data_IF_787293649845
#
_entry.id   IF_787293649845
#
_cell.length_a   1.000
_cell.length_b   1.000
_cell.length_c   1.000
_cell.angle_alpha   90.00
_cell.angle_beta   90.00
_cell.angle_gamma   90.00
#
_symmetry.space_group_name_H-M   'P 1'
#
loop_
_entity.id
_entity.type
_entity.pdbx_description
1 polymer ?
#
# COMPACT_ATOMS: atom_id res chain seq x y z
N UNK A 1 -14.15 -13.87 -2.45
CA UNK A 1 -13.31 -14.08 -0.94
C UNK A 1 -13.28 -12.74 -0.17
N UNK A 2 -13.66 -12.25 1.01
CA UNK A 2 -13.49 -11.04 1.50
C UNK A 2 -12.29 -11.20 2.07
N UNK A 3 -11.06 -10.45 1.60
CA UNK A 3 -9.57 -10.41 2.49
C UNK A 3 -9.97 -9.48 3.64
N UNK A 4 -9.94 -10.56 4.43
CA UNK A 4 -10.35 -9.58 6.11
C UNK A 4 -8.76 -9.19 6.54
N UNK A 5 -7.79 -8.53 5.41
CA UNK A 5 -6.74 -8.07 5.94
C UNK A 5 -6.89 -6.54 6.54
N UNK A 6 -6.83 -6.57 7.82
CA UNK A 6 -7.32 -4.88 8.84
C UNK A 6 -5.92 -3.94 7.99
N UNK A 7 -5.93 -3.01 8.73
CA UNK A 7 -4.94 -2.06 8.47
C UNK A 7 -3.50 -2.03 9.95
N UNK A 8 -4.26 -3.31 10.32
CA UNK A 8 -3.14 -3.65 11.46
C UNK A 8 -2.20 -4.83 10.61
N UNK A 9 -2.75 -5.00 9.85
CA UNK A 9 -1.75 -6.33 8.34
C UNK A 9 -0.56 -5.45 7.92
N UNK A 10 -1.06 -4.28 7.74
CA UNK A 10 -0.33 -3.15 6.87
C UNK A 10 0.70 -3.01 7.29
N UNK A 11 0.25 -2.56 8.75
CA UNK A 11 1.51 -1.35 10.08
C UNK A 11 2.09 -2.89 9.99
N UNK A 12 2.08 -3.93 9.97
CA UNK A 12 3.16 -4.80 10.39
C UNK A 12 4.00 -5.31 9.44
N UNK A 13 3.05 -5.37 8.34
CA UNK A 13 4.04 -5.82 6.82
C UNK A 13 5.31 -4.56 6.78
N UNK A 14 4.71 -3.09 7.04
CA UNK A 14 5.86 -2.45 6.82
C UNK A 14 6.74 -2.11 7.53
N UNK A 15 6.65 -2.28 9.27
CA UNK A 15 7.18 -2.31 9.97
C UNK A 15 8.34 -3.36 9.70
N UNK A 16 7.96 -4.87 9.65
CA UNK A 16 8.64 -5.81 9.03
C UNK A 16 10.32 -5.16 8.14
N UNK A 17 9.35 -5.43 6.77
CA UNK A 17 10.31 -4.39 5.57
C UNK A 17 11.12 -3.18 6.56
N UNK A 18 11.26 -2.39 7.55
CA UNK A 18 11.88 -1.78 7.33
C UNK A 18 12.87 -1.95 8.55
N UNK A 19 12.60 -3.14 9.49
CA UNK A 19 13.45 -4.06 10.08
C UNK A 19 14.65 -4.35 9.12
N UNK A 20 14.01 -5.78 8.30
CA UNK A 20 14.75 -6.23 7.56
C UNK A 20 15.54 -5.19 6.14
N UNK A 21 15.40 -3.92 6.16
CA UNK A 21 16.18 -2.83 5.48
C UNK A 21 17.57 -2.11 6.05
N UNK A 22 17.53 -2.23 7.76
CA UNK A 22 18.22 -1.96 8.17
C UNK A 22 19.95 -2.57 7.91
N UNK A 23 19.97 -3.91 7.97
CA UNK A 23 20.88 -4.16 7.27
C UNK A 23 21.02 -5.19 6.50
N UNK A 24 22.25 -5.56 5.36
CA UNK A 24 21.95 -6.00 4.12
C UNK A 24 21.89 -7.71 4.10
N UNK A 25 22.25 -7.95 4.94
CA UNK A 25 22.11 -9.56 5.30
C UNK A 25 20.72 -10.15 6.00
N UNK A 26 19.75 -9.07 6.57
CA UNK A 26 18.63 -9.53 7.49
C UNK A 26 18.07 -9.90 6.09
N UNK A 27 17.61 -10.27 4.77
CA UNK A 27 16.88 -10.36 3.84
C UNK A 27 16.84 -11.38 3.42
N UNK A 28 18.82 -11.98 3.30
CA UNK A 28 18.96 -13.68 2.70
C UNK A 28 18.68 -14.29 4.03
N UNK A 29 19.23 -13.64 5.13
CA UNK A 29 19.05 -14.56 6.66
C UNK A 29 17.68 -15.06 6.70
N UNK A 30 16.62 -14.17 6.34
CA UNK A 30 15.34 -14.75 6.45
C UNK A 30 14.53 -15.67 5.54
N UNK A 31 15.01 -15.22 4.37
CA UNK A 31 15.00 -16.62 3.40
C UNK A 31 15.33 -17.34 3.66
N UNK A 32 16.69 -17.76 4.14
CA UNK A 32 17.35 -18.68 4.97
C UNK A 32 16.79 -19.91 5.88
N UNK A 33 15.70 -18.62 6.51
CA UNK A 33 15.53 -19.23 7.89
C UNK A 33 13.97 -19.58 7.26
N UNK A 34 13.67 -19.44 6.49
CA UNK A 34 12.16 -19.85 6.08
C UNK A 34 12.77 -21.28 5.54
N UNK A 35 13.81 -21.14 5.11
CA UNK A 35 14.05 -22.35 4.11
C UNK A 35 14.06 -23.91 5.43
N UNK A 36 14.96 -23.12 6.50
CA UNK A 36 15.10 -24.09 7.16
C UNK A 36 13.57 -24.75 8.25
N UNK A 37 13.07 -23.47 7.99
CA UNK A 37 11.91 -23.78 9.14
C UNK A 37 11.13 -25.08 8.39
N UNK A 38 11.03 -24.66 6.90
CA UNK A 38 9.79 -25.52 6.09
C UNK A 38 10.89 -26.97 6.06
N UNK A 39 11.87 -26.95 5.87
CA UNK A 39 12.69 -28.76 6.22
C UNK A 39 12.48 -28.68 7.63
N UNK A 40 12.35 -28.45 8.48
CA UNK A 40 11.73 -28.59 10.09
C UNK A 40 10.28 -29.24 9.58
N UNK A 41 8.97 -29.02 9.35
CA UNK A 41 8.25 -28.94 8.70
C UNK A 41 8.01 -30.68 8.33
N UNK A 42 8.68 -30.46 7.22
CA UNK A 42 8.81 -31.92 6.67
C UNK A 42 9.61 -32.98 7.33
N UNK A 43 10.65 -32.84 7.93
CA UNK A 43 11.01 -33.52 9.07
C UNK A 43 10.22 -33.75 10.12
N UNK A 44 9.08 -32.96 10.86
CA UNK A 44 8.22 -32.85 11.86
C UNK A 44 7.10 -33.65 11.51
N UNK A 45 6.60 -33.42 9.97
CA UNK A 45 5.58 -34.54 9.61
C UNK A 45 5.46 -34.44 7.97
N UNK A 46 5.58 -35.83 7.20
CA UNK A 46 5.57 -36.04 6.14
C UNK A 46 4.08 -35.16 5.09
N UNK A 47 3.52 -35.24 5.64
CA UNK A 47 2.03 -34.23 5.50
C UNK A 47 2.44 -32.66 4.93
N UNK A 48 3.54 -32.58 5.77
CA UNK A 48 4.31 -30.72 5.25
C UNK A 48 5.25 -30.90 3.86
N UNK A 49 5.72 -32.48 3.09
CA UNK A 49 6.24 -32.23 2.25
C UNK A 49 6.29 -31.78 1.14
N UNK A 50 5.16 -31.41 0.67
CA UNK A 50 5.02 -30.26 -0.47
C UNK A 50 5.12 -29.13 0.14
N UNK A 51 5.82 -28.56 1.20
CA UNK A 51 5.81 -27.26 1.62
C UNK A 51 7.78 -26.80 1.51
N UNK A 52 8.54 -28.17 1.54
CA UNK A 52 9.32 -27.57 1.15
C UNK A 52 9.88 -27.52 -0.66
N UNK A 53 9.08 -27.95 -1.57
CA UNK A 53 9.39 -27.74 -2.71
C UNK A 53 8.55 -26.58 -2.88
N UNK A 54 7.39 -26.39 -2.42
CA UNK A 54 6.64 -24.99 -3.17
C UNK A 54 7.06 -23.54 -2.06
N UNK A 55 7.42 -23.81 -1.31
CA UNK A 55 7.64 -22.31 -0.24
C UNK A 55 8.65 -21.36 -1.20
N UNK A 56 9.54 -22.34 -1.51
CA UNK A 56 11.11 -21.29 -2.12
C UNK A 56 10.48 -20.23 -3.33
N UNK A 57 9.13 -20.90 -4.38
CA UNK A 57 9.01 -19.96 -5.09
C UNK A 57 8.14 -18.79 -4.34
N UNK A 58 7.35 -18.61 -3.38
CA UNK A 58 6.85 -17.72 -2.44
C UNK A 58 7.40 -16.74 -1.59
N UNK A 59 8.89 -17.21 -1.54
CA UNK A 59 10.23 -16.68 -0.79
C UNK A 59 10.50 -15.43 -2.24
N UNK A 60 10.57 -15.25 -3.27
CA UNK A 60 11.08 -14.61 -3.92
C UNK A 60 9.60 -13.51 -4.42
N UNK A 61 8.77 -13.87 -4.60
CA UNK A 61 7.47 -13.51 -4.47
C UNK A 61 7.07 -12.28 -3.09
N UNK A 62 6.94 -13.21 -2.20
CA UNK A 62 7.24 -12.21 -0.95
C UNK A 62 8.43 -11.19 -1.21
N UNK A 63 9.59 -11.34 -1.45
CA UNK A 63 10.32 -10.64 -1.45
C UNK A 63 10.11 -9.55 -2.29
N UNK A 64 9.88 -9.36 -3.02
CA UNK A 64 9.34 -8.47 -4.44
C UNK A 64 8.02 -7.75 -3.50
N UNK A 65 6.93 -8.36 -3.40
CA UNK A 65 5.72 -7.95 -2.68
C UNK A 65 6.43 -6.93 -1.62
N UNK A 66 7.17 -7.27 -0.41
CA UNK A 66 7.17 -6.79 0.99
C UNK A 66 7.49 -5.86 0.71
N UNK A 67 8.85 -5.03 -0.44
CA UNK A 67 9.91 -4.54 -0.48
C UNK A 67 8.64 -3.18 -1.23
N UNK A 68 7.81 -3.87 -2.08
CA UNK A 68 7.44 -2.68 -2.69
C UNK A 68 5.89 -2.49 -1.87
N UNK A 69 5.17 -2.80 -1.32
CA UNK A 69 4.15 -2.75 -0.28
C UNK A 69 4.56 -1.49 0.59
N UNK A 70 5.56 -1.96 1.35
CA UNK A 70 6.53 -0.89 2.59
C UNK A 70 7.05 0.06 1.47
N UNK A 71 7.19 0.45 0.61
CA UNK A 71 7.31 1.58 0.01
C UNK A 71 6.11 3.02 -0.23
N UNK A 72 5.45 1.98 -1.20
CA UNK A 72 4.10 2.08 -1.78
C UNK A 72 3.06 2.38 -0.15
N UNK A 73 3.24 1.85 0.13
CA UNK A 73 2.26 2.03 1.79
C UNK A 73 2.35 3.38 2.66
N UNK A 74 3.47 3.73 2.65
CA UNK A 74 4.00 5.08 3.24
C UNK A 74 3.50 6.49 2.48
N UNK A 75 3.25 5.89 1.48
CA UNK A 75 2.51 7.44 0.13
C UNK A 75 1.20 6.73 0.08
N UNK A 76 0.53 5.50 0.42
CA UNK A 76 -0.35 5.28 0.16
C UNK A 76 -1.19 6.06 1.98
N UNK A 77 -0.43 5.71 2.67
CA UNK A 77 -1.10 6.47 4.20
C UNK A 77 -1.45 7.90 4.07
N UNK A 78 -0.14 8.56 3.73
CA UNK A 78 0.02 10.20 3.32
C UNK A 78 -0.90 10.27 2.92
N UNK A 79 -1.46 9.92 1.56
CA UNK A 79 -2.37 9.94 0.60
C UNK A 79 -4.23 10.00 1.70
N UNK A 80 -3.93 8.75 2.38
CA UNK A 80 -5.08 8.60 3.16
C UNK A 80 -5.59 9.92 3.87
N UNK A 81 -4.15 10.46 5.17
CA UNK A 81 -4.47 11.32 5.93
C UNK A 81 -4.69 12.73 4.97
N UNK A 82 -4.14 12.85 4.22
CA UNK A 82 -4.49 14.30 2.80
C UNK A 82 -6.17 13.89 2.79
N UNK A 83 -6.62 12.64 2.49
CA UNK A 83 -7.78 12.50 2.41
C UNK A 83 -9.65 12.39 3.19
N UNK A 84 -8.59 12.23 4.56
CA UNK A 84 -9.84 12.35 5.59
C UNK A 84 -10.72 13.53 6.01
N UNK A 85 -9.88 14.45 5.72
CA UNK A 85 -10.74 16.01 6.05
C UNK A 85 -11.65 16.54 5.09
N UNK A 86 -12.40 15.21 4.22
CA UNK A 86 -13.16 15.25 3.05
C UNK A 86 -14.44 14.12 2.78
N UNK A 87 -15.26 14.59 2.79
CA UNK A 87 -16.37 13.80 2.39
C UNK A 87 -16.91 13.16 1.15
N UNK A 88 -17.55 12.14 1.14
CA UNK A 88 -17.94 11.38 0.06
C UNK A 88 -16.77 11.05 -1.19
N UNK A 89 -15.77 11.05 -0.74
CA UNK A 89 -14.17 10.50 -1.25
C UNK A 89 -14.18 8.96 -1.46
N UNK A 90 -13.79 8.82 -2.49
CA UNK A 90 -12.67 7.26 -2.68
C UNK A 90 -11.53 7.64 -3.57
N UNK A 91 -11.00 6.85 -2.93
CA UNK A 91 -9.32 6.83 -3.19
C UNK A 91 -9.27 5.43 -3.23
N UNK A 92 -8.30 5.26 -4.59
CA UNK A 92 -8.03 3.84 -4.88
C UNK A 92 -6.73 3.67 -5.15
N UNK A 93 -5.45 2.94 -4.98
CA UNK A 93 -4.16 3.30 -5.50
C UNK A 93 -3.51 1.37 -5.25
N UNK A 94 -3.14 1.37 -6.88
CA UNK A 94 -2.60 0.56 -7.30
C UNK A 94 -3.67 -0.60 -7.02
N UNK A 95 -4.72 -0.55 -7.31
CA UNK A 95 -6.09 -1.54 -6.88
C UNK A 95 -6.07 -2.00 -5.98
N UNK A 96 -5.42 -2.00 -4.94
CA UNK A 96 -5.08 -3.18 -4.36
C UNK A 96 -5.48 -1.99 -2.70
N UNK A 97 -5.38 -1.40 -2.25
CA UNK A 97 -5.86 -0.09 -1.11
C UNK A 97 -7.24 0.62 -1.79
N UNK A 98 -8.11 0.45 -0.90
CA UNK A 98 -9.41 1.22 -0.98
C UNK A 98 -9.31 1.93 -0.12
N UNK A 99 -9.82 3.77 0.16
CA UNK A 99 -10.00 4.54 1.72
C UNK A 99 -11.28 4.72 0.47
N UNK A 100 -12.39 5.13 1.16
CA UNK A 100 -13.56 5.61 1.16
C UNK A 100 -14.01 6.75 2.51
N UNK A 101 -14.75 7.74 2.01
CA UNK A 101 -15.65 8.57 3.05
C UNK A 101 -16.91 8.48 2.93
N UNK A 102 -17.94 8.31 3.61
CA UNK A 102 -19.31 8.87 3.45
C UNK A 102 -19.86 10.19 3.26
N UNK A 103 -21.17 10.45 3.05
CA UNK A 103 -21.49 11.84 3.69
C UNK A 103 -21.04 12.25 4.67
N UNK A 104 -21.51 11.90 6.08
CA UNK A 104 -21.09 11.53 7.38
C UNK A 104 -19.40 11.88 7.62
N UNK A 105 -18.46 11.73 6.72
CA UNK A 105 -17.12 11.56 6.94
C UNK A 105 -16.92 10.32 7.89
N UNK A 106 -17.70 9.64 7.83
CA UNK A 106 -16.94 8.15 8.44
C UNK A 106 -16.15 7.32 7.19
N UNK A 107 -14.99 7.46 7.85
CA UNK A 107 -13.54 6.59 6.71
C UNK A 107 -13.64 5.02 7.10
N UNK A 108 -13.65 4.49 5.94
CA UNK A 108 -13.25 2.85 5.63
C UNK A 108 -12.10 2.30 4.78
N UNK A 109 -11.54 1.87 5.75
CA UNK A 109 -10.03 1.75 4.36
C UNK A 109 -10.17 0.28 4.42
N UNK A 110 -9.79 -0.68 3.18
CA UNK A 110 -10.10 -1.59 2.55
C UNK A 110 -8.61 -2.54 1.83
N UNK A 111 -8.38 -3.81 1.70
CA UNK A 111 -7.86 -3.96 0.18
C UNK A 111 -9.29 -4.41 -0.87
N UNK A 112 -9.16 -4.31 -1.96
CA UNK A 112 -9.49 -5.00 -3.49
C UNK A 112 -8.92 -5.60 -4.49
N UNK A 113 -7.62 -5.65 -4.28
CA UNK A 113 -6.82 -6.53 -5.21
C UNK A 113 -5.82 -7.95 -4.52
N UNK A 114 -4.88 -8.39 -5.52
CA UNK A 114 -4.03 -9.34 -4.88
C UNK A 114 -2.52 -8.46 -4.70
N UNK A 115 -1.71 -9.37 -4.06
CA UNK A 115 -0.26 -8.61 -4.17
C UNK A 115 0.34 -8.03 -5.18
N UNK A 116 0.03 -8.90 -6.37
CA UNK A 116 0.51 -8.93 -7.74
C UNK A 116 0.83 -7.01 -8.25
N UNK A 117 -0.27 -6.59 -7.98
CA UNK A 117 -0.92 -5.43 -8.09
C UNK A 117 0.43 -4.50 -7.30
N UNK A 118 0.41 -4.58 -6.37
CA UNK A 118 1.50 -3.48 -5.78
C UNK A 118 2.95 -3.72 -6.14
N UNK A 119 3.19 -5.11 -6.61
CA UNK A 119 4.42 -5.40 -7.01
C UNK A 119 4.72 -4.72 -8.55
N UNK A 120 3.82 -3.60 -8.96
CA UNK A 120 3.97 -3.17 -10.05
C UNK A 120 4.59 -1.94 -9.81
N UNK A 121 5.76 -2.01 -11.01
CA UNK A 121 6.59 -0.64 -10.79
C UNK A 121 5.95 0.91 -11.27
N UNK A 122 4.79 0.59 -11.37
CA UNK A 122 4.30 2.27 -11.23
C UNK A 122 3.43 2.06 -10.06
N UNK A 123 3.25 2.95 -9.79
CA UNK A 123 2.10 4.23 -8.73
C UNK A 123 0.85 4.64 -9.36
N UNK A 124 -0.26 4.01 -9.38
CA UNK A 124 -1.62 4.43 -9.74
C UNK A 124 -2.50 4.75 -9.05
N UNK A 125 -2.78 6.14 -8.68
CA UNK A 125 -4.15 6.59 -7.91
C UNK A 125 -5.25 7.06 -8.80
N UNK A 126 -6.44 6.56 -7.77
CA UNK A 126 -8.01 6.84 -8.81
C UNK A 126 -8.84 7.10 -7.80
N UNK A 127 -8.52 8.59 -7.69
CA UNK A 127 -9.84 9.37 -6.80
C UNK A 127 -11.22 10.21 -7.23
N UNK A 128 -12.09 10.03 -6.63
CA UNK A 128 -13.30 10.46 -7.02
C UNK A 128 -13.87 11.32 -5.88
N UNK A 129 -14.89 12.29 -5.83
CA UNK A 129 -15.54 13.17 -4.74
C UNK A 129 -16.70 13.73 -5.33
N UNK A 130 -17.61 13.42 -4.59
CA UNK A 130 -18.91 14.21 -4.58
C UNK A 130 -19.15 15.24 -4.39
N UNK A 131 -19.34 16.51 -5.31
CA UNK A 131 -19.97 17.83 -4.49
C UNK A 131 -20.80 18.18 -5.24
N UNK A 132 -21.80 18.71 -4.44
CA UNK A 132 -23.01 19.70 -5.64
C UNK A 132 -23.52 19.12 -6.08
N UNK A 133 -23.85 17.36 -5.97
CA UNK A 133 -24.00 16.07 -7.43
C UNK A 133 -23.67 16.73 -8.26
N UNK A 134 -22.21 17.02 -8.46
CA UNK A 134 -20.99 16.78 -9.19
C UNK A 134 -20.22 16.05 -9.03
N UNK A 135 -19.65 14.51 -9.99
CA UNK A 135 -18.53 14.05 -9.10
C UNK A 135 -17.14 14.53 -10.03
N UNK A 136 -16.12 14.99 -9.42
CA UNK A 136 -14.89 14.85 -9.81
C UNK A 136 -14.02 13.64 -9.82
N UNK A 137 -13.29 13.74 -10.92
CA UNK A 137 -12.18 12.23 -10.91
C UNK A 137 -10.66 12.59 -11.05
N UNK A 138 -9.94 12.11 -10.01
CA UNK A 138 -8.49 12.19 -10.09
C UNK A 138 -8.17 10.56 -10.67
N UNK A 139 -7.08 10.57 -11.70
CA UNK A 139 -6.51 9.77 -12.22
C UNK A 139 -5.08 10.25 -12.83
N UNK A 140 -3.70 9.62 -11.70
CA UNK A 140 -2.77 9.34 -11.99
C UNK A 140 -1.78 8.66 -12.21
N UNK A 141 -0.20 8.03 -12.67
CA UNK A 141 0.22 7.23 -12.51
C UNK A 141 1.90 7.87 -12.75
N UNK A 142 2.57 7.07 -11.27
CA UNK A 142 3.75 7.50 -11.32
C UNK A 142 4.44 6.30 -11.80
N UNK A 143 5.80 6.62 -12.18
CA UNK A 143 7.28 5.76 -12.12
C UNK A 143 7.58 5.65 -11.14
N UNK A 144 8.10 4.36 -10.46
CA UNK A 144 8.59 3.69 -9.74
C UNK A 144 9.99 3.44 -9.67
N UNK A 145 10.51 3.42 -11.04
CA UNK A 145 11.61 3.09 -11.40
C UNK A 145 13.08 4.57 -11.00
N UNK A 146 12.80 5.42 -10.81
CA UNK A 146 13.38 6.51 -10.11
C UNK A 146 13.69 6.79 -8.69
N UNK A 147 12.83 5.89 -8.27
CA UNK A 147 13.01 5.48 -6.73
C UNK A 147 14.22 4.33 -6.19
N UNK A 148 14.23 3.47 -7.05
CA UNK A 148 15.07 2.27 -6.68
C UNK A 148 16.68 2.89 -7.06
N UNK A 149 16.91 3.74 -7.99
CA UNK A 149 18.57 3.98 -8.05
C UNK A 149 19.29 5.12 -7.07
N UNK A 150 18.30 5.73 -5.94
CA UNK A 150 19.07 6.82 -4.97
C UNK A 150 17.83 6.69 -3.50
N UNK A 151 18.15 6.33 -2.68
CA UNK A 151 17.98 6.10 -0.95
C UNK A 151 16.58 6.93 -0.68
N UNK A 152 16.15 6.71 0.58
CA UNK A 152 15.18 7.14 1.54
C UNK A 152 14.69 8.53 0.96
N UNK A 153 16.11 9.48 -0.19
CA UNK A 153 15.13 10.88 -0.49
C UNK A 153 14.28 10.75 -1.60
N UNK A 154 14.61 9.70 -2.38
CA UNK A 154 13.99 9.57 -3.78
C UNK A 154 12.57 8.94 -3.50
N UNK A 155 12.13 8.37 -2.67
CA UNK A 155 11.10 7.98 -2.03
C UNK A 155 10.14 9.18 -1.73
N UNK A 156 10.86 9.80 -0.44
CA UNK A 156 10.06 11.48 0.17
C UNK A 156 9.79 11.74 -0.88
N UNK A 157 10.88 12.35 -2.06
CA UNK A 157 10.32 14.01 -2.92
C UNK A 157 9.21 13.50 -3.68
N UNK A 158 9.26 11.60 -3.95
CA UNK A 158 7.84 11.13 -4.65
C UNK A 158 6.76 11.30 -3.87
N UNK A 159 6.80 10.85 -2.81
CA UNK A 159 5.70 10.90 -1.75
C UNK A 159 5.03 12.30 -2.17
N UNK A 160 6.11 13.48 -1.65
CA UNK A 160 5.67 14.57 -1.20
C UNK A 160 4.86 15.34 -3.03
N UNK A 161 5.62 14.62 -3.98
CA UNK A 161 4.89 15.11 -5.43
C UNK A 161 3.70 14.64 -5.20
N UNK A 162 3.55 13.46 -4.79
CA UNK A 162 2.15 12.53 -5.37
C UNK A 162 1.09 13.25 -4.00
N UNK A 163 1.03 13.78 -2.92
CA UNK A 163 0.71 14.13 -2.42
C UNK A 163 0.34 15.40 -2.35
N UNK A 164 0.68 16.25 -2.96
CA UNK A 164 0.94 17.44 -3.52
C UNK A 164 -0.04 17.67 -4.71
N UNK A 165 0.00 16.61 -5.88
CA UNK A 165 -0.66 17.00 -7.20
C UNK A 165 -2.42 16.07 -6.54
N UNK A 166 -2.24 15.70 -5.67
CA UNK A 166 -3.70 14.99 -5.31
C UNK A 166 -4.49 16.04 -3.90
N UNK A 167 -3.61 16.88 -3.70
CA UNK A 167 -4.29 18.29 -2.70
C UNK A 167 -4.30 19.32 -3.70
N UNK A 168 -3.81 18.97 -4.52
CA UNK A 168 -4.05 20.57 -5.65
C UNK A 168 -5.34 20.30 -6.29
N UNK A 169 -5.31 18.82 -6.91
CA UNK A 169 -6.95 18.65 -7.31
C UNK A 169 -7.85 18.88 -6.35
N UNK A 170 -7.86 18.28 -5.08
CA UNK A 170 -9.21 18.31 -3.68
C UNK A 170 -9.09 20.03 -3.75
N UNK A 171 -8.38 21.30 -3.58
CA UNK A 171 -8.35 22.16 -3.36
C UNK A 171 -8.92 22.79 -4.91
N UNK A 172 -8.59 22.55 -5.73
CA UNK A 172 -9.22 22.92 -6.93
C UNK A 172 -10.64 22.61 -7.14
N UNK A 173 -11.26 21.66 -6.85
CA UNK A 173 -12.49 21.02 -6.82
C UNK A 173 -13.50 21.35 -5.71
N UNK A 174 -12.76 21.39 -4.79
CA UNK A 174 -13.93 21.44 -3.58
C UNK A 174 -14.20 22.97 -2.91
N UNK A 175 -15.23 23.67 -3.04
CA UNK A 175 -15.12 25.27 -2.33
C UNK A 175 -15.19 25.17 -1.47
N UNK A 176 -13.94 25.99 -0.71
CA UNK A 176 -13.83 25.92 1.55
C UNK A 176 -14.98 25.63 1.88
N UNK A 177 -16.08 25.69 1.66
CA UNK A 177 -17.25 25.29 2.81
C UNK A 177 -17.51 23.79 2.82
N UNK A 178 -16.99 23.22 2.10
CA UNK A 178 -17.02 21.38 2.30
C UNK A 178 -16.22 21.35 3.72
N UNK A 179 -15.08 22.11 4.10
CA UNK A 179 -14.12 21.79 4.99
C UNK A 179 -14.70 22.18 6.17
N UNK A 180 -15.69 22.56 6.37
CA UNK A 180 -16.91 23.24 7.51
C UNK A 180 -18.19 22.88 7.59
N UNK A 181 -18.55 21.71 7.34
CA UNK A 181 -20.21 21.66 8.09
C UNK A 181 -20.29 20.39 9.15
N UNK A 182 -19.30 20.18 10.26
CA UNK A 182 -19.67 19.55 11.56
C UNK A 182 -19.86 20.84 12.70
N UNK A 183 -20.82 20.99 12.47
CA UNK A 183 -21.50 21.72 13.27
C UNK A 183 -22.50 20.48 14.63
#
# INVERSE_FOLDING_TARGET
MSNNMDESTWESYNEFYNELKTDKNSMDIFEDGLKCFSSYLCHASWDYAYNATYLPGFIEEFRIFIKAFSIKYEIAKALFEAAESYHNLTLKIDRYWLFETDENGKVKKSILGGPDFVSEKTLTIEGSILCDMQRYIYHEQYEMDKVELNKEKSSKVLSDKVVSDFKDFLDKHIPNNTKERGK
#
